data_IF_676878194629
#
_entry.id   IF_676878194629
#
_cell.length_a   1.000
_cell.length_b   1.000
_cell.length_c   1.000
_cell.angle_alpha   90.00
_cell.angle_beta   90.00
_cell.angle_gamma   90.00
#
_symmetry.space_group_name_H-M   'P 1'
#
loop_
_entity.id
_entity.type
_entity.pdbx_description
1 polymer ?
#
# COMPACT_ATOMS: atom_id res chain seq x y z
N UNK A 1 15.08 -11.12 9.11
CA UNK A 1 13.92 -9.84 9.69
C UNK A 1 14.55 -8.61 8.58
N UNK A 2 13.77 -7.89 7.78
CA UNK A 2 14.18 -6.86 6.96
C UNK A 2 14.13 -5.87 7.75
N UNK A 3 14.87 -4.22 7.50
CA UNK A 3 14.85 -3.68 7.54
C UNK A 3 13.31 -2.69 7.29
N UNK A 4 12.51 -1.04 7.79
CA UNK A 4 11.75 -0.40 7.28
C UNK A 4 12.63 0.11 5.80
N UNK A 5 13.71 0.39 5.87
CA UNK A 5 14.58 1.22 4.56
C UNK A 5 14.27 0.29 3.73
N UNK A 6 14.46 -0.89 3.56
CA UNK A 6 14.36 -2.55 2.74
C UNK A 6 13.11 -2.10 2.41
N UNK A 7 11.78 -1.99 3.27
CA UNK A 7 10.43 -2.36 3.03
C UNK A 7 9.97 -0.91 1.93
N UNK A 8 10.24 0.15 2.86
CA UNK A 8 10.16 1.49 2.02
C UNK A 8 10.66 0.95 0.02
N UNK A 9 11.64 0.18 -0.22
CA UNK A 9 12.72 0.32 -1.69
C UNK A 9 11.58 -0.78 -2.10
N UNK A 10 10.89 -1.68 -1.39
CA UNK A 10 10.34 -2.58 -2.24
C UNK A 10 9.07 -2.01 -2.22
N UNK A 11 8.22 -1.09 -1.48
CA UNK A 11 7.10 -0.64 -1.38
C UNK A 11 7.00 0.03 -2.55
N UNK A 12 8.30 1.15 -3.14
CA UNK A 12 8.10 2.21 -4.24
C UNK A 12 8.38 0.68 -5.50
N UNK A 13 8.84 -0.06 -5.35
CA UNK A 13 9.30 -0.90 -6.66
C UNK A 13 7.28 -1.60 -7.01
N UNK A 14 7.07 -1.56 -5.63
CA UNK A 14 5.64 -2.24 -5.99
C UNK A 14 4.92 -1.14 -7.03
N UNK A 15 4.78 -0.05 -6.18
CA UNK A 15 3.90 1.20 -6.26
C UNK A 15 4.59 1.65 -8.17
N UNK A 16 5.32 1.41 -8.56
CA UNK A 16 5.74 1.41 -9.96
C UNK A 16 5.32 0.53 -10.96
N UNK A 17 5.46 -0.88 -10.58
CA UNK A 17 4.56 -1.74 -11.14
C UNK A 17 3.03 -1.72 -11.17
N UNK A 18 2.29 -1.26 -9.98
CA UNK A 18 0.69 -0.90 -10.37
C UNK A 18 0.84 0.67 -11.07
N UNK A 19 1.54 1.56 -11.19
CA UNK A 19 1.37 2.51 -11.91
C UNK A 19 1.78 2.23 -13.50
N UNK A 20 1.89 1.29 -14.08
CA UNK A 20 2.72 0.93 -15.55
C UNK A 20 1.14 0.16 -15.74
N UNK A 21 0.76 -0.55 -14.57
CA UNK A 21 -1.02 -1.15 -14.78
C UNK A 21 -2.40 -0.31 -15.07
N UNK A 22 -2.36 1.01 -14.42
CA UNK A 22 -3.17 1.62 -13.42
C UNK A 22 -3.42 3.04 -14.76
N UNK A 23 -2.28 3.04 -15.37
CA UNK A 23 -1.77 4.20 -16.42
C UNK A 23 -1.73 5.48 -15.31
N UNK A 24 -1.43 5.80 -14.25
CA UNK A 24 -1.60 7.00 -13.04
C UNK A 24 -0.64 7.10 -12.29
N UNK A 25 0.10 8.21 -12.22
CA UNK A 25 1.02 8.41 -11.43
C UNK A 25 0.40 8.02 -9.86
N UNK A 26 1.46 7.35 -8.90
CA UNK A 26 0.90 7.23 -7.59
C UNK A 26 2.03 7.68 -6.60
N UNK A 27 1.71 7.49 -5.28
CA UNK A 27 2.18 8.23 -4.35
C UNK A 27 2.03 7.78 -3.28
N UNK A 28 3.08 7.10 -2.37
CA UNK A 28 3.00 6.39 -0.66
C UNK A 28 2.83 7.73 -0.10
N UNK A 29 1.69 7.33 0.47
CA UNK A 29 1.27 8.85 1.42
C UNK A 29 1.08 8.26 2.81
N UNK A 30 1.05 7.30 3.58
CA UNK A 30 1.23 6.70 4.83
C UNK A 30 2.06 5.47 4.81
N UNK A 31 2.27 4.75 6.13
CA UNK A 31 3.17 3.77 6.15
C UNK A 31 2.23 3.15 7.78
N UNK A 32 2.23 2.03 8.20
CA UNK A 32 2.06 1.96 9.48
C UNK A 32 2.44 0.41 10.05
N UNK A 33 3.42 0.44 10.78
CA UNK A 33 3.70 -0.63 11.18
C UNK A 33 2.90 -1.68 12.05
N UNK A 34 2.63 -2.20 11.67
CA UNK A 34 1.85 -3.78 12.19
C UNK A 34 2.69 -5.21 12.89
N UNK A 35 1.99 -5.93 13.43
CA UNK A 35 2.83 -6.68 14.27
C UNK A 35 3.59 -7.51 12.93
N UNK A 36 3.17 -8.03 12.08
CA UNK A 36 3.99 -9.07 11.14
C UNK A 36 4.68 -8.25 9.92
N UNK A 37 4.43 -7.08 9.73
CA UNK A 37 4.84 -6.34 8.29
C UNK A 37 4.70 -4.60 8.53
N UNK A 38 4.97 -3.73 7.11
CA UNK A 38 4.46 -2.42 7.62
C UNK A 38 3.63 -2.35 6.23
N UNK A 39 2.07 -1.57 6.21
CA UNK A 39 0.98 -0.93 5.89
C UNK A 39 1.31 -0.09 5.13
N UNK A 40 1.31 -0.28 3.48
CA UNK A 40 1.40 1.30 2.84
C UNK A 40 0.52 1.45 2.39
N UNK A 41 -0.01 2.79 2.34
CA UNK A 41 -0.92 3.74 1.49
C UNK A 41 -0.96 4.24 0.85
N UNK A 42 -1.44 4.30 -0.69
CA UNK A 42 -1.36 5.46 -2.00
C UNK A 42 -2.22 5.77 -2.22
N UNK A 43 -1.77 7.08 -3.02
CA UNK A 43 -3.43 7.77 -3.56
C UNK A 43 -2.55 8.15 -4.98
N UNK A 44 -3.41 8.42 -5.75
CA UNK A 44 -3.33 8.93 -7.03
C UNK A 44 -2.74 10.47 -6.52
N UNK A 45 -1.20 10.82 -7.72
CA UNK A 45 -0.83 12.03 -7.82
C UNK A 45 -2.07 13.30 -7.89
N UNK A 46 -2.67 13.10 -8.94
CA UNK A 46 -3.41 14.02 -9.50
C UNK A 46 -4.50 14.06 -8.63
N UNK A 47 -4.88 13.25 -7.97
CA UNK A 47 -5.99 13.97 -6.70
C UNK A 47 -5.40 14.53 -5.83
N UNK A 48 -4.16 14.26 -5.25
CA UNK A 48 -3.54 14.65 -3.82
C UNK A 48 -2.89 16.51 -4.53
N UNK A 49 -2.81 16.67 -5.98
CA UNK A 49 -2.90 17.95 -6.44
C UNK A 49 -4.05 18.58 -6.44
N UNK A 50 -5.21 18.18 -6.85
CA UNK A 50 -6.26 18.70 -6.84
C UNK A 50 -7.82 18.59 -6.40
N UNK A 51 -7.36 17.58 -5.48
CA UNK A 51 -8.69 17.02 -3.77
C UNK A 51 -9.94 16.70 -4.87
N UNK A 52 -10.20 16.33 -6.50
CA UNK A 52 -10.91 16.08 -7.17
C UNK A 52 -11.64 15.06 -6.70
N UNK A 53 -12.64 14.80 -6.22
CA UNK A 53 -13.05 13.32 -6.63
C UNK A 53 -12.90 12.09 -7.89
N UNK A 54 -13.08 13.02 -8.82
CA UNK A 54 -13.07 12.23 -9.86
C UNK A 54 -11.57 11.46 -10.44
N UNK A 55 -10.27 12.17 -9.44
CA UNK A 55 -8.86 11.10 -9.68
C UNK A 55 -8.80 10.82 -8.39
N UNK A 56 -9.52 10.10 -7.53
CA UNK A 56 -9.56 9.30 -6.47
C UNK A 56 -9.30 7.87 -7.06
N UNK A 57 -8.36 7.45 -6.80
CA UNK A 57 -8.13 5.78 -7.61
C UNK A 57 -9.27 4.75 -6.85
N UNK A 58 -10.36 4.56 -7.51
CA UNK A 58 -11.27 3.65 -6.71
C UNK A 58 -10.59 2.12 -6.92
N UNK A 59 -10.99 1.31 -5.47
CA UNK A 59 -10.90 0.44 -5.33
C UNK A 59 -8.93 0.18 -5.08
N UNK A 60 -8.39 1.10 -4.50
CA UNK A 60 -6.87 0.87 -4.18
C UNK A 60 -6.86 0.99 -2.99
N UNK A 61 -6.73 -0.47 -2.94
CA UNK A 61 -6.58 -1.67 -1.05
C UNK A 61 -5.18 -1.18 -0.65
N UNK A 62 -4.85 -0.94 0.57
CA UNK A 62 -3.25 -0.93 0.73
C UNK A 62 -2.52 -2.29 0.78
N UNK A 63 -0.97 -2.72 1.05
CA UNK A 63 -0.80 -3.33 0.55
C UNK A 63 0.19 -3.87 1.96
N UNK A 64 0.86 -4.87 2.12
CA UNK A 64 1.72 -5.14 3.52
C UNK A 64 2.84 -5.59 3.05
N UNK A 65 3.86 -5.41 3.40
CA UNK A 65 5.61 -5.45 3.07
C UNK A 65 5.70 -6.75 4.28
N UNK A 66 5.86 -7.88 4.10
CA UNK A 66 6.09 -8.90 5.30
C UNK A 66 7.87 -8.57 6.14
N UNK A 67 7.87 -8.69 7.54
CA UNK A 67 9.02 -8.11 8.13
C UNK A 67 10.05 -8.90 7.83
N UNK A 68 9.81 -10.60 7.82
CA UNK A 68 10.07 -11.82 7.84
C UNK A 68 10.99 -11.77 6.01
N UNK A 69 9.67 -12.10 5.43
CA UNK A 69 10.61 -12.57 3.55
C UNK A 69 10.39 -11.35 3.02
N UNK A 70 9.88 -10.11 3.40
CA UNK A 70 10.03 -8.97 2.39
C UNK A 70 8.75 -9.07 1.57
N UNK A 71 8.12 -10.16 0.89
CA UNK A 71 6.74 -10.27 0.52
C UNK A 71 5.93 -9.56 0.79
N UNK A 72 5.45 -9.12 -0.51
CA UNK A 72 4.24 -8.09 -0.40
C UNK A 72 3.13 -9.09 -0.63
N UNK A 73 2.00 -8.59 0.48
CA UNK A 73 0.44 -8.83 0.12
C UNK A 73 -0.29 -7.72 -0.25
N UNK A 74 -1.45 -7.36 -1.14
CA UNK A 74 -2.58 -6.93 -1.33
C UNK A 74 -3.78 -7.46 -0.49
N UNK A 75 -4.24 -5.92 0.26
CA UNK A 75 -5.19 -6.02 1.49
C UNK A 75 -7.01 -6.38 0.47
N UNK A 76 -7.86 -6.37 0.95
CA UNK A 76 -9.11 -6.55 0.11
C UNK A 76 -9.52 -4.76 0.42
N UNK A 77 -10.49 -5.04 -0.09
CA UNK A 77 -11.95 -3.76 0.11
C UNK A 77 -13.18 -4.53 0.97
N UNK A 78 -13.34 -5.39 0.83
CA UNK A 78 -14.60 -6.03 1.28
C UNK A 78 -15.11 -6.06 2.35
N UNK A 79 -13.66 -5.48 3.30
CA UNK A 79 -14.11 -5.52 5.06
C UNK A 79 -13.34 -4.27 5.17
N UNK A 80 -13.34 -3.63 6.57
CA UNK A 80 -12.54 -2.52 7.05
C UNK A 80 -10.97 -3.31 7.08
N UNK A 81 -10.40 -2.20 7.29
CA UNK A 81 -8.73 -2.29 7.31
C UNK A 81 -8.12 -3.36 8.41
N UNK A 82 -8.76 -3.24 9.21
CA UNK A 82 -8.83 -3.68 11.20
C UNK A 82 -8.83 -5.33 10.85
N UNK A 83 -9.77 -5.43 9.89
CA UNK A 83 -10.28 -7.18 9.59
C UNK A 83 -8.71 -8.05 8.72
N UNK A 84 -8.55 -7.24 7.84
CA UNK A 84 -7.49 -7.94 7.48
C UNK A 84 -5.96 -7.45 8.02
N UNK A 85 -5.50 -6.82 9.12
CA UNK A 85 -4.48 -6.24 9.68
C UNK A 85 -5.11 -7.26 10.92
N UNK A 86 -6.10 -7.92 11.57
CA UNK A 86 -5.93 -8.64 12.00
C UNK A 86 -5.97 -10.46 11.95
N UNK A 87 -5.99 -10.30 10.52
CA UNK A 87 -6.21 -12.14 9.93
C UNK A 87 -4.38 -12.41 9.87
N UNK A 88 -3.90 -10.74 9.29
CA UNK A 88 -2.52 -10.70 8.60
C UNK A 88 -1.77 -11.03 9.89
N UNK A 89 -2.01 -10.82 11.23
CA UNK A 89 -0.70 -10.48 12.47
C UNK A 89 -1.51 -11.94 13.20
N UNK A 90 -2.27 -12.87 12.76
CA UNK A 90 -2.53 -14.30 13.55
C UNK A 90 -1.38 -15.42 13.32
#
# INVERSE_FOLDING_TARGET
>A
MILIEDAKLRAAQHIEFIEQSCGEQLEIIDVNEIRNGWVFFYQSRRYLETHQMSHILAGNAPFVVNKLSGLISTFGTAHPLEYYIEQYDK
#
